data_IF_729153434080
#
_entry.id   IF_729153434080
#
_cell.length_a   1.000
_cell.length_b   1.000
_cell.length_c   1.000
_cell.angle_alpha   90.00
_cell.angle_beta   90.00
_cell.angle_gamma   90.00
#
_symmetry.space_group_name_H-M   'P 1'
#
loop_
_entity.id
_entity.type
_entity.pdbx_description
1 polymer ?
#
# COMPACT_ATOMS: atom_id res chain seq x y z
N UNK A 1 26.07 36.61 49.30
CA UNK A 1 25.65 35.83 49.76
C UNK A 1 24.69 34.81 48.75
N UNK A 2 25.13 33.60 48.54
CA UNK A 2 25.28 32.45 47.77
C UNK A 2 23.86 31.81 47.44
N UNK A 3 22.80 32.15 47.23
CA UNK A 3 21.80 31.06 47.01
C UNK A 3 22.01 30.25 45.64
N UNK A 4 22.99 28.90 45.55
CA UNK A 4 22.91 28.28 44.98
C UNK A 4 21.63 27.65 44.28
N UNK A 5 21.16 27.59 43.46
CA UNK A 5 19.86 26.93 42.59
C UNK A 5 20.04 26.05 42.18
N UNK A 6 19.87 25.15 42.67
CA UNK A 6 20.13 23.31 42.00
C UNK A 6 19.13 23.44 40.98
N UNK A 7 19.23 23.24 40.18
CA UNK A 7 18.13 22.43 38.76
C UNK A 7 18.54 21.02 38.39
N UNK A 8 17.34 20.64 38.98
CA UNK A 8 16.57 19.42 39.35
C UNK A 8 16.48 19.08 37.62
N UNK A 9 17.16 18.25 36.63
CA UNK A 9 17.01 17.78 35.05
C UNK A 9 16.15 16.90 35.69
N UNK A 10 14.84 16.56 35.30
CA UNK A 10 14.18 15.84 35.52
C UNK A 10 14.45 14.88 33.96
N UNK A 11 14.79 13.57 33.95
CA UNK A 11 15.51 13.02 32.90
C UNK A 11 13.89 11.80 32.76
N UNK A 12 13.12 12.33 32.21
CA UNK A 12 11.94 11.54 31.37
C UNK A 12 12.92 10.51 30.50
N UNK A 13 12.61 9.76 31.18
CA UNK A 13 12.86 8.36 30.59
C UNK A 13 11.14 8.01 29.78
N UNK A 14 11.65 7.95 28.71
CA UNK A 14 10.38 7.69 27.46
C UNK A 14 10.86 6.10 27.74
N UNK A 15 10.50 4.79 28.38
CA UNK A 15 10.51 3.57 28.05
C UNK A 15 9.15 3.08 27.15
N UNK A 16 9.95 3.10 25.70
CA UNK A 16 8.90 2.32 24.98
C UNK A 16 9.20 0.96 25.29
N UNK A 17 7.34 0.82 25.66
CA UNK A 17 7.30 -0.04 26.46
C UNK A 17 6.80 -1.10 25.24
N UNK A 18 7.81 -1.97 25.21
CA UNK A 18 7.27 -3.02 24.02
C UNK A 18 6.45 -3.74 24.72
N UNK A 19 5.14 -3.29 24.10
CA UNK A 19 4.28 -4.92 24.32
C UNK A 19 4.35 -5.65 23.56
N UNK A 20 5.19 -6.62 23.56
CA UNK A 20 5.30 -7.73 22.78
C UNK A 20 4.17 -9.02 23.26
N UNK A 21 2.85 -8.06 22.58
CA UNK A 21 1.82 -8.97 22.70
C UNK A 21 1.64 -10.60 22.08
N UNK A 22 1.79 -11.55 22.53
CA UNK A 22 1.63 -13.00 22.58
C UNK A 22 0.30 -12.69 21.97
N UNK A 23 0.59 -13.49 20.57
CA UNK A 23 -0.40 -14.44 20.02
C UNK A 23 -1.45 -13.80 18.78
N UNK A 24 -1.06 -12.87 18.21
CA UNK A 24 -1.89 -12.45 16.59
C UNK A 24 -0.23 -11.73 15.67
N UNK A 25 -0.05 -11.99 15.17
CA UNK A 25 1.06 -11.58 14.14
C UNK A 25 0.46 -10.46 13.38
N UNK A 26 -0.11 -9.15 14.03
CA UNK A 26 -0.71 -7.61 13.49
C UNK A 26 0.69 -7.87 12.49
N UNK A 27 -0.03 -6.78 11.45
CA UNK A 27 0.93 -5.89 10.82
C UNK A 27 2.07 -5.08 11.40
N UNK A 28 3.17 -5.13 11.18
CA UNK A 28 4.14 -4.36 11.96
C UNK A 28 3.82 -2.34 11.33
N UNK A 29 4.06 -1.27 12.22
CA UNK A 29 3.75 0.14 11.28
C UNK A 29 5.24 0.58 10.45
N UNK A 30 5.02 1.09 9.53
CA UNK A 30 5.58 1.31 8.23
C UNK A 30 5.01 1.19 7.07
N UNK A 31 5.84 1.38 5.62
CA UNK A 31 5.20 1.67 4.68
C UNK A 31 5.68 0.27 4.05
N UNK A 32 4.76 -0.53 3.15
CA UNK A 32 5.02 -1.46 2.57
C UNK A 32 4.55 -1.58 0.87
N UNK A 33 5.46 -2.02 0.14
CA UNK A 33 5.77 -1.83 -1.43
C UNK A 33 5.60 -3.05 -1.83
N UNK A 34 4.77 -2.97 -3.09
CA UNK A 34 4.90 -4.69 -3.65
C UNK A 34 4.80 -3.66 -5.52
N UNK A 35 5.30 -4.40 -6.60
CA UNK A 35 4.96 -4.23 -7.72
C UNK A 35 5.35 -5.78 -8.28
N UNK A 36 5.11 -6.13 -9.42
CA UNK A 36 5.27 -6.91 -10.21
C UNK A 36 6.52 -6.87 -11.00
N UNK A 37 6.94 -8.08 -11.17
CA UNK A 37 8.80 -8.23 -11.89
C UNK A 37 8.39 -7.87 -13.14
N UNK A 38 7.59 -8.50 -13.42
CA UNK A 38 7.62 -7.45 -15.75
C UNK A 38 6.45 -6.37 -15.57
N UNK A 39 6.89 -5.99 -16.80
CA UNK A 39 5.52 -4.99 -17.62
C UNK A 39 4.72 -5.84 -18.40
N UNK A 40 3.36 -5.76 -18.19
CA UNK A 40 2.48 -6.34 -19.66
C UNK A 40 2.73 -5.60 -20.80
N UNK A 41 2.48 -6.20 -21.72
CA UNK A 41 1.94 -6.23 -23.13
C UNK A 41 1.51 -5.31 -23.80
N UNK A 42 1.39 -4.39 -23.04
CA UNK A 42 1.02 -2.61 -23.36
C UNK A 42 2.01 -1.76 -22.58
N UNK A 43 2.97 -2.36 -21.94
CA UNK A 43 4.04 -1.46 -21.21
C UNK A 43 3.80 -0.89 -19.38
N UNK A 44 2.95 -1.58 -18.84
CA UNK A 44 2.54 -1.45 -17.77
C UNK A 44 2.95 -2.42 -16.67
N UNK A 45 3.46 -1.67 -15.68
CA UNK A 45 3.54 -2.98 -14.06
C UNK A 45 2.76 -2.40 -13.13
N UNK A 46 2.00 -3.16 -12.67
CA UNK A 46 1.40 -2.44 -11.43
C UNK A 46 2.14 -2.76 -10.29
N UNK A 47 1.79 -1.49 -9.43
CA UNK A 47 2.00 -1.56 -7.94
C UNK A 47 1.39 -0.95 -7.22
N UNK A 48 1.55 -1.43 -5.69
CA UNK A 48 0.55 -1.39 -4.71
C UNK A 48 1.52 -0.54 -3.23
N UNK A 49 1.42 0.29 -2.61
CA UNK A 49 1.76 1.01 -1.69
C UNK A 49 0.74 0.88 -0.76
N UNK A 50 0.88 0.20 0.57
CA UNK A 50 0.02 0.46 2.15
C UNK A 50 0.76 1.75 3.26
N UNK A 51 0.71 2.31 3.37
CA UNK A 51 0.97 2.43 5.05
C UNK A 51 0.17 1.86 6.03
N UNK A 52 0.64 1.29 7.39
CA UNK A 52 0.54 0.54 8.25
C UNK A 52 0.73 1.32 9.65
N UNK A 53 -0.52 1.94 10.65
CA UNK A 53 0.02 2.89 11.58
C UNK A 53 -1.09 1.94 13.06
N UNK A 54 -0.61 1.59 14.11
CA UNK A 54 -1.07 0.58 15.27
C UNK A 54 -1.73 -0.86 14.37
N UNK A 55 -1.00 -1.21 13.95
CA UNK A 55 -1.45 -2.30 13.30
C UNK A 55 -2.68 -2.23 12.20
N UNK A 56 -2.82 -1.73 11.49
CA UNK A 56 -3.92 -0.86 10.62
C UNK A 56 -3.52 -0.70 9.32
N UNK A 57 -3.60 -1.17 8.16
CA UNK A 57 -3.68 0.00 7.20
C UNK A 57 -4.58 1.19 6.82
N UNK A 58 -3.81 2.25 7.20
CA UNK A 58 -4.29 3.55 7.06
C UNK A 58 -4.48 4.49 6.09
N UNK A 59 -3.54 4.17 4.96
CA UNK A 59 -3.78 4.31 3.93
C UNK A 59 -3.16 3.00 2.56
N UNK A 60 -3.59 3.63 1.32
CA UNK A 60 -3.19 2.86 0.29
C UNK A 60 -3.26 3.37 -0.90
N UNK A 61 -2.00 3.14 -2.01
CA UNK A 61 -2.18 3.73 -3.15
C UNK A 61 -1.59 2.26 -4.24
N UNK A 62 -2.37 2.14 -5.66
CA UNK A 62 -2.20 1.19 -6.77
C UNK A 62 -2.44 1.96 -7.25
N UNK A 63 -1.57 1.78 -8.55
CA UNK A 63 -1.62 2.07 -9.78
C UNK A 63 -0.39 1.44 -10.51
N UNK A 64 -0.10 1.77 -11.97
CA UNK A 64 0.45 0.89 -12.74
C UNK A 64 1.79 2.05 -13.02
N UNK A 65 2.82 1.67 -13.59
CA UNK A 65 4.17 2.52 -13.83
C UNK A 65 4.22 1.97 -15.52
N UNK A 66 4.86 2.91 -16.08
CA UNK A 66 5.39 2.61 -17.27
C UNK A 66 7.14 2.35 -17.27
N UNK A 67 7.81 2.18 -18.26
CA UNK A 67 9.27 2.09 -18.18
C UNK A 67 9.96 3.56 -17.89
N UNK A 68 9.30 4.61 -18.28
CA UNK A 68 9.61 5.92 -18.09
C UNK A 68 9.62 6.27 -16.69
N UNK A 69 8.51 5.75 -15.69
CA UNK A 69 8.17 6.05 -14.57
C UNK A 69 6.72 7.02 -14.54
N UNK A 70 6.15 6.70 -15.68
CA UNK A 70 4.78 7.78 -15.64
C UNK A 70 3.97 6.44 -14.94
N UNK A 71 3.13 7.03 -14.39
CA UNK A 71 1.48 6.69 -14.08
C UNK A 71 0.73 6.55 -15.02
N UNK A 72 -0.12 5.30 -15.16
CA UNK A 72 -1.15 5.13 -15.67
C UNK A 72 -2.56 5.90 -15.43
N UNK A 73 -2.34 6.20 -13.87
CA UNK A 73 -3.72 6.77 -13.45
C UNK A 73 -3.02 8.26 -14.05
N UNK A 74 -2.26 9.23 -14.42
CA UNK A 74 -1.80 10.60 -15.03
C UNK A 74 -1.85 10.65 -16.72
N UNK A 75 -1.91 9.11 -17.00
CA UNK A 75 -1.66 9.28 -18.91
C UNK A 75 -3.70 9.35 -19.18
N UNK A 76 -3.92 10.76 -19.56
CA UNK A 76 -5.47 11.23 -19.93
C UNK A 76 -6.01 10.36 -21.32
N UNK A 77 -4.87 10.17 -22.07
CA UNK A 77 -5.53 9.37 -23.27
C UNK A 77 -5.37 7.77 -23.04
N UNK A 78 -5.02 7.41 -22.02
CA UNK A 78 -5.50 5.73 -21.42
C UNK A 78 -6.73 5.73 -20.67
N UNK A 79 -6.67 7.26 -19.96
CA UNK A 79 -8.08 7.11 -19.04
C UNK A 79 -9.38 7.50 -20.03
N UNK A 80 -9.32 8.36 -21.21
CA UNK A 80 -9.92 8.36 -22.14
C UNK A 80 -10.94 7.07 -22.50
N UNK A 81 -9.55 6.48 -23.26
CA UNK A 81 -9.88 5.35 -24.12
C UNK A 81 -10.85 4.08 -23.10
N UNK A 82 -10.14 3.59 -21.83
CA UNK A 82 -10.35 2.87 -20.86
C UNK A 82 -12.11 3.22 -20.37
N UNK A 83 -12.19 4.56 -20.01
CA UNK A 83 -13.31 5.01 -19.71
C UNK A 83 -14.45 4.95 -20.64
N UNK A 84 -14.10 4.88 -22.01
CA UNK A 84 -15.14 4.89 -23.15
C UNK A 84 -15.55 3.39 -23.72
N UNK A 85 -14.16 2.91 -23.01
CA UNK A 85 -14.52 1.13 -23.61
C UNK A 85 -15.47 0.26 -22.69
N UNK A 86 -15.03 0.89 -21.31
CA UNK A 86 -15.19 -0.53 -19.79
C UNK A 86 -16.13 0.68 -18.65
N UNK A 87 -16.40 1.72 -18.99
CA UNK A 87 -17.06 2.81 -18.44
C UNK A 87 -16.53 3.00 -16.77
N UNK A 88 -15.11 2.87 -16.76
CA UNK A 88 -14.00 3.14 -15.70
C UNK A 88 -12.63 3.35 -16.70
N UNK A 89 -12.14 4.16 -16.16
CA UNK A 89 -10.43 4.47 -15.72
C UNK A 89 -9.83 4.38 -15.28
N UNK A 90 -8.16 4.31 -15.16
CA UNK A 90 -7.16 4.24 -14.19
C UNK A 90 -7.74 5.30 -13.03
N UNK A 91 -7.64 6.24 -13.22
CA UNK A 91 -7.82 7.23 -12.11
C UNK A 91 -8.82 6.62 -11.38
N UNK A 92 -10.40 6.23 -11.51
CA UNK A 92 -11.19 6.02 -10.69
C UNK A 92 -10.93 4.46 -9.98
N UNK A 93 -10.74 3.55 -10.79
CA UNK A 93 -10.54 2.06 -10.37
C UNK A 93 -9.04 2.21 -9.24
N UNK A 94 -8.22 2.56 -9.62
CA UNK A 94 -7.35 2.95 -8.29
C UNK A 94 -7.27 3.17 -7.18
N UNK A 95 -8.41 4.40 -7.24
CA UNK A 95 -8.67 4.91 -6.10
C UNK A 95 -9.90 4.70 -5.47
N UNK A 96 -10.98 3.84 -6.14
CA UNK A 96 -11.96 2.69 -5.62
C UNK A 96 -11.31 2.09 -4.97
N UNK A 97 -10.09 0.90 -5.55
CA UNK A 97 -9.34 -0.42 -5.03
C UNK A 97 -8.72 -0.10 -3.53
N UNK A 98 -8.06 1.01 -3.58
CA UNK A 98 -6.93 1.56 -2.46
C UNK A 98 -8.14 1.66 -1.35
N UNK A 99 -8.86 2.68 -1.56
CA UNK A 99 -10.31 2.57 -0.64
C UNK A 99 -10.59 1.69 -0.05
N UNK A 100 -10.98 0.55 -1.26
CA UNK A 100 -11.79 -0.64 -0.32
C UNK A 100 -10.61 -1.69 0.77
N UNK A 101 -9.33 -1.38 0.25
CA UNK A 101 -8.36 -1.95 1.13
C UNK A 101 -8.39 -1.25 2.52
N UNK A 102 -8.18 -0.12 2.38
CA UNK A 102 -8.32 0.66 3.89
C UNK A 102 -9.62 -0.01 4.75
N UNK A 103 -10.45 0.46 3.69
CA UNK A 103 -11.77 -0.09 4.91
C UNK A 103 -12.25 -1.61 5.29
N UNK A 104 -11.90 -2.69 4.45
CA UNK A 104 -11.73 -3.81 4.69
C UNK A 104 -10.76 -4.07 5.19
N UNK A 105 -9.92 -4.13 5.24
CA UNK A 105 -8.25 -4.62 5.75
C UNK A 105 -7.86 -5.75 5.40
N UNK A 106 -8.48 -6.45 4.31
CA UNK A 106 -8.45 -7.19 4.08
C UNK A 106 -8.20 -7.92 2.60
N UNK A 107 -6.68 -7.54 1.34
CA UNK A 107 -7.39 -7.70 0.10
C UNK A 107 -8.20 -8.60 -0.53
N UNK A 108 -8.35 -9.85 0.26
CA UNK A 108 -9.20 -11.07 -0.07
C UNK A 108 -10.80 -10.38 -0.08
N UNK A 109 -11.18 -9.33 0.81
CA UNK A 109 -12.25 -9.17 0.90
C UNK A 109 -13.23 -7.83 -0.09
N UNK A 110 -11.74 -7.51 -1.03
CA UNK A 110 -11.72 -5.99 -2.08
C UNK A 110 -12.63 -6.53 -2.86
N UNK A 111 -14.00 -6.36 -3.30
CA UNK A 111 -14.45 -6.71 -4.42
C UNK A 111 -13.92 -6.33 -5.58
N UNK A 112 -14.42 -7.04 -6.91
CA UNK A 112 -13.96 -6.39 -7.86
C UNK A 112 -15.20 -5.24 -8.47
N UNK A 113 -14.75 -4.75 -9.29
CA UNK A 113 -15.24 -3.20 -10.11
C UNK A 113 -15.49 -3.79 -11.33
N UNK A 114 -16.65 -3.90 -12.11
CA UNK A 114 -17.12 -3.75 -13.27
C UNK A 114 -16.80 -2.90 -13.82
N UNK A 115 -16.00 -3.59 -15.06
CA UNK A 115 -14.96 -2.90 -16.30
C UNK A 115 -13.26 -2.69 -15.67
N UNK A 116 -13.54 -3.11 -14.50
CA UNK A 116 -12.19 -3.30 -14.22
C UNK A 116 -11.58 -4.26 -13.19
N UNK A 117 -12.07 -5.80 -13.43
CA UNK A 117 -11.91 -7.02 -13.26
C UNK A 117 -10.30 -7.26 -12.88
N UNK A 118 -9.67 -7.15 -14.45
CA UNK A 118 -8.19 -7.73 -14.52
C UNK A 118 -7.21 -6.93 -13.19
N UNK A 119 -7.54 -5.69 -13.68
CA UNK A 119 -6.92 -4.56 -12.65
C UNK A 119 -7.38 -4.91 -10.85
N UNK A 120 -8.04 -5.56 -10.57
CA UNK A 120 -8.85 -6.19 -9.46
C UNK A 120 -7.83 -6.93 -9.22
N UNK A 121 -7.89 -8.01 -10.07
CA UNK A 121 -7.18 -9.27 -9.77
C UNK A 121 -5.32 -9.40 -9.75
N UNK A 122 -5.29 -8.09 -10.28
CA UNK A 122 -3.51 -7.59 -9.96
C UNK A 122 -3.63 -6.66 -8.76
N UNK A 123 -4.45 -6.03 -8.33
CA UNK A 123 -4.07 -5.06 -7.28
C UNK A 123 -4.72 -6.55 -6.25
N UNK A 124 -5.34 -7.07 -5.87
CA UNK A 124 -5.17 -7.93 -4.82
C UNK A 124 -4.10 -8.73 -4.63
N UNK A 125 -3.41 -9.40 -5.76
CA UNK A 125 -2.41 -10.00 -5.83
C UNK A 125 -1.23 -9.43 -5.31
N UNK A 126 -1.48 -7.83 -6.01
CA UNK A 126 -0.02 -7.06 -4.77
C UNK A 126 -0.25 -6.57 -3.50
N UNK A 127 -1.55 -6.55 -3.34
CA UNK A 127 -2.13 -6.12 -2.16
C UNK A 127 -1.82 -6.81 -0.85
N UNK A 128 -1.52 -8.15 -1.52
CA UNK A 128 -1.37 -9.18 -0.54
C UNK A 128 -0.19 -9.25 0.06
N UNK A 129 0.47 -8.80 -1.17
CA UNK A 129 2.26 -9.07 -1.52
C UNK A 129 2.83 -8.46 0.11
N UNK A 130 2.16 -6.54 -0.37
CA UNK A 130 2.92 -6.23 0.68
C UNK A 130 2.16 -5.77 1.90
N UNK A 131 1.06 -6.71 2.60
CA UNK A 131 0.34 -7.14 3.59
C UNK A 131 1.09 -8.23 4.10
N UNK A 132 1.66 -9.23 3.31
CA UNK A 132 2.72 -10.47 3.95
C UNK A 132 4.06 -9.58 4.28
N UNK A 133 4.76 -8.49 3.98
CA UNK A 133 5.79 -8.24 4.48
C UNK A 133 5.66 -7.16 5.28
N UNK A 134 4.03 -6.73 5.50
CA UNK A 134 3.95 -6.14 6.64
C UNK A 134 3.59 -6.82 7.95
N UNK A 135 3.16 -8.24 7.52
CA UNK A 135 3.37 -9.11 8.64
C UNK A 135 4.88 -9.35 9.25
N UNK A 136 5.62 -9.56 8.26
CA UNK A 136 7.00 -10.20 8.71
C UNK A 136 7.34 -9.15 9.13
N UNK A 137 7.27 -7.55 8.87
CA UNK A 137 8.28 -6.41 8.73
C UNK A 137 9.50 -6.37 8.36
N UNK A 138 9.51 -6.72 6.62
CA UNK A 138 10.09 -6.59 5.61
C UNK A 138 9.73 -5.47 4.81
N UNK A 139 10.46 -4.00 4.91
CA UNK A 139 10.35 -2.99 4.01
C UNK A 139 10.49 -2.96 2.94
N UNK A 140 12.00 -3.89 2.69
CA UNK A 140 11.94 -4.16 0.75
C UNK A 140 10.83 -4.03 -0.07
N UNK A 141 10.65 -3.82 -1.27
CA UNK A 141 9.56 -4.06 -2.23
C UNK A 141 9.47 -5.23 -2.40
N UNK A 142 8.40 -6.16 -1.74
CA UNK A 142 7.62 -7.60 -2.61
C UNK A 142 7.58 -7.70 -4.12
N UNK A 143 8.47 -8.06 -4.58
CA UNK A 143 8.28 -8.39 -5.90
C UNK A 143 7.58 -9.78 -6.08
N UNK A 144 6.58 -9.59 -6.55
CA UNK A 144 5.71 -10.39 -7.52
C UNK A 144 5.49 -11.01 -8.70
N UNK A 145 5.33 -12.29 -9.62
CA UNK A 145 5.55 -12.67 -10.30
C UNK A 145 4.25 -12.32 -11.05
N UNK A 146 4.77 -11.40 -12.79
CA UNK A 146 3.09 -11.11 -12.98
C UNK A 146 2.80 -12.60 -14.35
N UNK A 147 1.12 -12.35 -13.72
CA UNK A 147 0.49 -13.73 -14.81
C UNK A 147 0.59 -13.21 -15.80
N UNK A 148 0.95 -14.10 -16.68
CA UNK A 148 0.90 -14.22 -18.34
C UNK A 148 -0.87 -14.75 -18.51
#
# INVERSE_FOLDING_TARGET
>A
MNKKVIALLSSVVLTAGMLVGCGSKGMKDGSYKSEFDTFDDHGWKGQVEITVADGKITDAKFDYVNEAGDLKSKDAKYQESMTKASGIGPVEFSAQYAKALVEKQDPTKVDAITGATTSGDDFKTLADAAVQHANDGKTETAVVKAKK
#
